data_IF_022605034045
#
_entry.id   IF_022605034045
#
_cell.length_a   1.000
_cell.length_b   1.000
_cell.length_c   1.000
_cell.angle_alpha   90.00
_cell.angle_beta   90.00
_cell.angle_gamma   90.00
#
_symmetry.space_group_name_H-M   'P 1'
#
loop_
_entity.id
_entity.type
_entity.pdbx_description
1 polymer ?
#
# COMPACT_ATOMS: atom_id res chain seq x y z
N UNK A 1 -73.58 53.41 101.67
CA UNK A 1 -72.99 52.66 102.72
C UNK A 1 -71.47 52.03 102.43
N UNK A 2 -70.54 52.74 102.35
CA UNK A 2 -69.59 53.64 103.64
C UNK A 2 -68.16 52.61 103.12
N UNK A 3 -66.55 52.51 102.72
CA UNK A 3 -65.81 53.19 103.43
C UNK A 3 -64.92 52.08 103.45
N UNK A 4 -64.36 51.71 103.13
CA UNK A 4 -62.68 52.49 102.57
C UNK A 4 -61.45 52.37 103.75
N UNK A 5 -60.81 51.52 103.90
CA UNK A 5 -59.64 52.05 104.56
C UNK A 5 -58.78 51.13 104.61
N UNK A 6 -57.35 50.83 103.89
CA UNK A 6 -55.94 51.59 104.15
C UNK A 6 -55.34 51.24 104.96
N UNK A 7 -54.10 50.62 105.24
CA UNK A 7 -53.52 50.66 104.11
C UNK A 7 -51.51 49.84 105.13
N UNK A 8 -50.77 49.70 104.62
CA UNK A 8 -49.45 49.54 104.64
C UNK A 8 -49.12 48.63 106.05
N UNK A 9 -47.88 48.16 106.14
CA UNK A 9 -46.66 48.21 105.11
C UNK A 9 -45.83 47.00 105.60
N UNK A 10 -44.54 46.51 105.30
CA UNK A 10 -42.99 46.05 105.34
C UNK A 10 -42.94 44.26 105.98
N UNK A 11 -42.41 43.58 105.27
CA UNK A 11 -41.30 43.21 104.90
C UNK A 11 -41.25 41.86 104.40
N UNK A 12 -40.32 42.06 103.14
CA UNK A 12 -39.55 40.70 102.63
C UNK A 12 -38.18 40.58 103.46
N UNK A 13 -38.67 39.39 103.28
CA UNK A 13 -37.13 38.41 103.21
C UNK A 13 -37.48 37.50 102.09
N UNK A 14 -36.31 37.67 100.98
CA UNK A 14 -35.26 36.12 100.26
C UNK A 14 -36.35 34.39 100.90
N UNK A 15 -36.75 34.19 99.97
CA UNK A 15 -36.54 32.44 100.11
C UNK A 15 -36.76 31.87 98.88
N UNK A 16 -35.67 31.45 98.11
CA UNK A 16 -35.16 29.96 97.51
C UNK A 16 -36.11 29.96 96.12
N UNK A 17 -35.52 30.35 94.64
CA UNK A 17 -35.97 29.64 93.97
C UNK A 17 -35.34 28.24 93.96
N UNK A 18 -36.31 28.04 93.81
CA UNK A 18 -36.35 26.10 93.95
C UNK A 18 -35.26 25.76 92.63
N UNK A 19 -34.17 25.32 92.48
CA UNK A 19 -33.25 24.76 91.88
C UNK A 19 -34.51 23.93 90.18
N UNK A 20 -34.61 24.43 89.78
CA UNK A 20 -34.73 23.99 88.31
C UNK A 20 -34.12 23.08 87.80
N UNK A 21 -34.85 21.99 87.61
CA UNK A 21 -34.41 20.54 87.75
C UNK A 21 -33.53 20.05 86.43
N UNK A 22 -31.94 20.47 86.87
CA UNK A 22 -31.21 20.39 85.54
C UNK A 22 -31.24 19.08 85.14
N UNK A 23 -31.73 17.55 85.80
CA UNK A 23 -31.84 16.75 84.78
C UNK A 23 -32.42 16.76 83.25
N UNK A 24 -33.70 17.87 83.48
CA UNK A 24 -34.58 17.66 81.79
C UNK A 24 -33.86 18.47 81.32
N UNK A 25 -33.08 19.33 81.45
CA UNK A 25 -32.14 20.22 80.86
C UNK A 25 -31.33 19.23 79.90
N UNK A 26 -30.64 18.40 80.55
CA UNK A 26 -29.19 17.63 80.49
C UNK A 26 -29.72 16.27 80.03
N UNK A 27 -30.73 16.16 80.08
CA UNK A 27 -31.44 14.73 79.32
C UNK A 27 -31.98 15.21 78.09
N UNK A 28 -32.82 16.40 77.75
CA UNK A 28 -32.66 16.69 76.41
C UNK A 28 -31.88 17.51 75.38
N UNK A 29 -30.23 17.76 76.24
CA UNK A 29 -29.32 18.12 75.54
C UNK A 29 -28.68 17.04 75.03
N UNK A 30 -28.55 15.77 75.80
CA UNK A 30 -27.88 14.66 75.53
C UNK A 30 -28.99 13.77 74.28
N UNK A 31 -30.22 13.96 74.79
CA UNK A 31 -31.32 13.33 73.38
C UNK A 31 -30.92 13.93 72.27
N UNK A 32 -30.95 15.45 72.11
CA UNK A 32 -30.70 16.29 70.64
C UNK A 32 -29.63 16.13 70.34
N UNK A 33 -28.35 15.68 71.03
CA UNK A 33 -26.83 15.27 70.80
C UNK A 33 -27.21 13.97 70.13
N UNK A 34 -27.73 13.21 70.54
CA UNK A 34 -27.75 11.90 69.84
C UNK A 34 -28.49 11.93 68.85
N UNK A 35 -29.66 12.65 68.70
CA UNK A 35 -30.41 13.03 67.34
C UNK A 35 -29.65 13.76 65.87
N UNK A 36 -28.57 14.58 66.64
CA UNK A 36 -27.90 14.76 65.98
C UNK A 36 -26.78 14.36 64.99
N UNK A 37 -25.96 12.81 66.03
CA UNK A 37 -24.77 12.52 65.65
C UNK A 37 -25.74 10.90 64.82
N UNK A 38 -27.12 10.92 64.69
CA UNK A 38 -27.83 9.89 63.97
C UNK A 38 -27.98 10.07 62.98
N UNK A 39 -28.15 11.53 62.58
CA UNK A 39 -28.50 12.51 61.17
C UNK A 39 -27.17 12.34 60.65
N UNK A 40 -26.07 12.68 61.09
CA UNK A 40 -24.90 13.23 60.47
C UNK A 40 -24.44 12.09 60.08
N UNK A 41 -24.67 10.59 61.17
CA UNK A 41 -24.11 9.22 60.68
C UNK A 41 -24.55 8.92 59.36
N UNK A 42 -26.36 8.95 59.65
CA UNK A 42 -27.17 8.60 58.43
C UNK A 42 -26.86 9.21 57.11
N UNK A 43 -26.50 10.59 57.06
CA UNK A 43 -25.77 11.68 56.10
C UNK A 43 -24.41 10.97 55.31
N UNK A 44 -23.49 10.93 56.17
CA UNK A 44 -22.39 10.09 56.09
C UNK A 44 -22.77 8.59 55.07
N UNK A 45 -23.45 7.61 55.87
CA UNK A 45 -23.58 6.35 55.28
C UNK A 45 -24.76 6.78 53.52
N UNK A 46 -25.37 7.72 53.34
CA UNK A 46 -25.86 8.00 52.38
C UNK A 46 -24.75 8.89 51.09
N UNK A 47 -24.09 9.96 51.59
CA UNK A 47 -22.71 10.11 50.86
C UNK A 47 -22.03 9.02 50.68
N UNK A 48 -21.36 8.15 51.34
CA UNK A 48 -20.58 6.79 51.10
C UNK A 48 -21.44 6.10 49.61
N UNK A 49 -22.90 5.88 49.90
CA UNK A 49 -23.25 4.89 49.13
C UNK A 49 -23.19 5.87 48.03
N UNK A 50 -23.53 7.26 47.72
CA UNK A 50 -23.99 7.37 46.49
C UNK A 50 -22.31 7.73 46.14
N UNK A 51 -21.21 8.45 46.45
CA UNK A 51 -20.32 7.84 46.41
C UNK A 51 -19.51 6.44 45.66
N UNK A 52 -20.10 5.72 46.13
CA UNK A 52 -19.88 3.90 45.55
C UNK A 52 -20.45 3.63 44.50
N UNK A 53 -21.71 4.20 44.41
CA UNK A 53 -22.68 4.20 43.23
C UNK A 53 -21.72 4.95 41.95
N UNK A 54 -21.07 6.42 42.71
CA UNK A 54 -21.21 6.99 41.05
C UNK A 54 -19.82 6.51 40.13
N UNK A 55 -18.73 6.03 41.58
CA UNK A 55 -17.52 4.91 41.23
C UNK A 55 -18.13 3.98 40.01
N UNK A 56 -18.80 3.22 40.55
CA UNK A 56 -19.50 1.92 39.78
C UNK A 56 -19.71 2.33 38.54
N UNK A 57 -20.36 3.59 38.32
CA UNK A 57 -21.47 3.96 37.33
C UNK A 57 -19.38 4.55 36.40
N UNK A 58 -18.85 4.66 36.60
CA UNK A 58 -17.87 5.20 36.11
C UNK A 58 -16.77 4.39 35.38
N UNK A 59 -16.82 3.04 36.27
CA UNK A 59 -16.11 1.73 36.18
C UNK A 59 -16.72 1.11 35.17
N UNK A 60 -18.15 1.19 34.85
CA UNK A 60 -18.86 0.92 33.96
C UNK A 60 -18.47 1.41 32.40
N UNK A 61 -18.49 2.65 32.45
CA UNK A 61 -18.09 3.32 31.33
C UNK A 61 -16.78 3.28 30.81
N UNK A 62 -15.46 3.24 32.04
CA UNK A 62 -14.37 2.92 31.73
C UNK A 62 -14.16 1.55 30.88
N UNK A 63 -15.25 0.63 31.39
CA UNK A 63 -15.19 -0.69 30.40
C UNK A 63 -15.74 -0.97 29.59
N UNK A 64 -17.20 -0.48 28.91
CA UNK A 64 -17.35 -0.02 27.72
C UNK A 64 -16.62 0.79 26.57
N UNK A 65 -16.04 1.86 26.93
CA UNK A 65 -14.94 2.31 26.38
C UNK A 65 -14.31 1.62 25.93
N UNK A 66 -13.38 0.86 27.08
CA UNK A 66 -12.08 -0.27 26.62
C UNK A 66 -12.58 -1.13 25.72
N UNK A 67 -14.13 -1.93 25.87
CA UNK A 67 -14.57 -2.74 24.76
C UNK A 67 -14.97 -2.31 23.40
N UNK A 68 -15.57 -1.03 23.69
CA UNK A 68 -15.84 -0.44 22.14
C UNK A 68 -14.63 -0.31 21.49
N UNK A 69 -13.42 0.81 22.13
CA UNK A 69 -12.27 0.85 21.46
C UNK A 69 -11.62 -0.58 21.04
N UNK A 70 -11.13 -1.82 22.06
CA UNK A 70 -10.56 -3.07 21.37
C UNK A 70 -11.12 -3.33 20.20
N UNK A 71 -13.14 -3.17 20.06
CA UNK A 71 -13.71 -3.71 18.61
C UNK A 71 -13.11 -2.59 17.72
N UNK A 72 -12.81 -1.34 17.68
CA UNK A 72 -12.58 -0.62 16.71
C UNK A 72 -11.10 -0.77 16.66
N UNK A 73 -10.15 -1.08 17.47
CA UNK A 73 -8.81 -1.63 16.99
C UNK A 73 -9.13 -3.00 15.89
N UNK A 74 -9.61 -3.82 16.61
CA UNK A 74 -9.59 -5.05 15.34
C UNK A 74 -10.10 -5.35 14.37
N UNK A 75 -11.57 -4.46 13.82
CA UNK A 75 -11.78 -3.98 13.06
C UNK A 75 -10.83 -2.96 11.83
N UNK A 76 -9.99 -2.11 12.83
CA UNK A 76 -9.25 -1.00 11.94
C UNK A 76 -8.45 -1.79 11.13
N UNK A 77 -7.55 -3.05 12.00
CA UNK A 77 -6.01 -3.91 11.83
C UNK A 77 -6.92 -4.75 10.70
N UNK A 78 -8.66 -5.68 10.83
CA UNK A 78 -8.36 -6.61 9.37
C UNK A 78 -8.95 -5.15 8.49
N UNK A 79 -9.36 -4.32 8.12
CA UNK A 79 -9.36 -3.02 7.45
C UNK A 79 -7.89 -3.32 7.03
N UNK A 80 -6.83 -2.91 7.46
CA UNK A 80 -5.47 -2.48 6.89
C UNK A 80 -4.98 -4.12 6.62
N UNK A 81 -4.87 -5.05 6.93
CA UNK A 81 -5.33 -6.47 6.30
C UNK A 81 -5.52 -6.74 5.09
N UNK A 82 -6.89 -6.03 4.94
CA UNK A 82 -7.10 -6.36 3.75
C UNK A 82 -6.55 -5.85 2.25
N UNK A 83 -6.58 -4.49 2.97
CA UNK A 83 -6.00 -2.85 1.98
C UNK A 83 -4.13 -3.39 1.47
N UNK A 84 -3.54 -4.09 2.71
CA UNK A 84 -2.29 -4.50 2.17
C UNK A 84 -2.63 -5.72 1.58
N UNK A 85 -3.13 -6.37 1.21
CA UNK A 85 -3.38 -7.57 0.21
C UNK A 85 -3.65 -6.80 -0.96
N UNK A 86 -4.70 -5.98 -1.10
CA UNK A 86 -4.91 -5.14 -2.31
C UNK A 86 -4.06 -4.78 -3.04
N UNK A 87 -3.27 -3.84 -2.39
CA UNK A 87 -2.39 -3.16 -2.51
C UNK A 87 -1.17 -4.36 -3.20
N UNK A 88 -0.83 -5.40 -2.62
CA UNK A 88 -0.17 -6.45 -3.22
C UNK A 88 -0.55 -6.86 -4.39
N UNK A 89 -1.89 -7.10 -4.34
CA UNK A 89 -2.50 -7.49 -5.66
C UNK A 89 -2.74 -6.68 -6.70
N UNK A 90 -2.03 -5.20 -7.11
CA UNK A 90 -2.41 -4.12 -7.37
C UNK A 90 -0.64 -4.48 -8.00
N UNK A 91 0.16 -4.49 -7.19
CA UNK A 91 1.40 -4.51 -7.95
C UNK A 91 1.63 -6.06 -8.46
N UNK A 92 1.04 -6.64 -8.21
CA UNK A 92 1.35 -7.67 -9.48
C UNK A 92 0.68 -7.65 -10.84
N UNK A 93 -0.58 -6.90 -10.61
CA UNK A 93 -1.52 -6.55 -12.08
C UNK A 93 -0.40 -5.26 -12.56
N UNK A 94 0.29 -4.26 -12.38
CA UNK A 94 0.86 -3.28 -12.71
C UNK A 94 2.75 -4.05 -13.54
N UNK A 95 2.87 -5.16 -12.90
CA UNK A 95 4.16 -5.86 -13.24
C UNK A 95 3.69 -6.81 -14.52
N UNK A 96 2.19 -7.36 -14.44
CA UNK A 96 1.51 -7.93 -15.90
C UNK A 96 0.82 -6.87 -16.89
N UNK A 97 0.79 -6.03 -16.49
CA UNK A 97 0.72 -4.84 -17.73
C UNK A 97 1.49 -4.75 -18.45
N UNK A 98 2.70 -4.32 -17.62
CA UNK A 98 4.49 -4.08 -18.02
C UNK A 98 4.69 -5.79 -18.69
N UNK A 99 4.53 -6.42 -18.46
CA UNK A 99 4.83 -7.67 -19.33
C UNK A 99 3.94 -8.04 -20.75
N UNK A 100 2.70 -7.69 -21.05
CA UNK A 100 1.51 -7.96 -21.61
C UNK A 100 1.96 -6.39 -22.50
N UNK A 101 2.17 -5.15 -22.29
CA UNK A 101 2.87 -4.04 -22.62
C UNK A 101 3.79 -4.23 -23.71
N UNK A 102 4.72 -4.91 -23.37
CA UNK A 102 6.29 -5.28 -23.96
C UNK A 102 6.25 -6.77 -24.65
N UNK A 103 5.00 -7.30 -24.72
CA UNK A 103 4.86 -8.56 -25.82
C UNK A 103 4.09 -7.84 -27.11
N UNK A 104 2.80 -7.00 -26.53
CA UNK A 104 2.35 -6.60 -27.33
C UNK A 104 3.20 -5.39 -28.55
N UNK A 105 4.01 -4.97 -27.93
CA UNK A 105 5.01 -3.78 -28.68
C UNK A 105 5.84 -4.72 -29.46
N UNK A 106 6.52 -6.08 -29.24
CA UNK A 106 7.67 -7.09 -29.97
C UNK A 106 6.62 -7.75 -31.06
N UNK A 107 5.31 -8.47 -30.74
CA UNK A 107 4.14 -8.48 -31.64
C UNK A 107 4.38 -7.48 -32.88
N UNK A 108 3.72 -6.28 -32.55
CA UNK A 108 3.79 -5.14 -33.33
C UNK A 108 5.18 -4.79 -34.50
N UNK A 109 5.76 -5.09 -33.22
CA UNK A 109 7.26 -4.78 -34.46
C UNK A 109 8.00 -6.10 -35.58
N UNK A 110 7.39 -7.03 -34.62
CA UNK A 110 7.78 -8.15 -35.35
C UNK A 110 7.13 -7.93 -37.08
N UNK A 111 5.34 -8.30 -36.50
CA UNK A 111 4.41 -8.02 -37.89
C UNK A 111 5.05 -6.41 -38.99
N UNK A 112 5.21 -5.70 -38.23
CA UNK A 112 5.44 -4.59 -39.12
C UNK A 112 6.66 -4.22 -39.93
N UNK A 113 7.46 -5.19 -39.21
CA UNK A 113 8.86 -5.17 -39.80
C UNK A 113 8.76 -6.39 -40.88
N UNK A 114 8.24 -7.18 -41.36
CA UNK A 114 7.80 -8.48 -41.97
C UNK A 114 7.55 -7.67 -43.42
N UNK A 115 8.42 -7.75 -44.43
CA UNK A 115 8.94 -7.13 -45.76
C UNK A 115 8.91 -5.71 -46.20
N UNK A 116 9.05 -5.00 -44.78
CA UNK A 116 8.94 -3.52 -44.38
C UNK A 116 10.72 -3.29 -44.49
N UNK A 117 11.21 -4.16 -43.98
CA UNK A 117 12.85 -2.98 -43.67
C UNK A 117 13.49 -4.71 -45.48
N UNK A 118 14.20 -3.59 -46.03
CA UNK A 118 14.55 -4.03 -47.24
C UNK A 118 15.91 -3.19 -47.96
N UNK A 119 16.70 -4.16 -47.89
CA UNK A 119 18.06 -3.84 -49.30
C UNK A 119 18.24 -3.86 -50.29
N UNK A 120 18.95 -3.78 -51.33
CA UNK A 120 19.27 -4.76 -52.33
C UNK A 120 19.28 -5.96 -52.35
N UNK A 121 19.94 -6.47 -51.04
CA UNK A 121 20.91 -7.15 -50.83
C UNK A 121 19.12 -8.80 -50.87
N UNK A 122 19.11 -8.24 -49.06
CA UNK A 122 17.83 -8.78 -48.62
C UNK A 122 16.46 -7.99 -47.99
N UNK A 123 15.63 -8.59 -47.75
CA UNK A 123 14.33 -8.36 -47.29
C UNK A 123 14.11 -9.45 -45.96
N UNK A 124 13.73 -8.47 -44.98
CA UNK A 124 13.10 -9.16 -43.58
C UNK A 124 11.91 -10.07 -43.94
N UNK A 125 12.20 -11.77 -44.32
CA UNK A 125 11.19 -12.55 -44.08
C UNK A 125 10.27 -12.62 -41.89
N UNK A 126 11.27 -12.61 -41.68
CA UNK A 126 10.55 -12.77 -40.34
C UNK A 126 11.47 -12.11 -38.95
N UNK A 127 10.88 -11.60 -38.18
CA UNK A 127 11.46 -11.35 -36.70
C UNK A 127 10.66 -12.11 -35.43
N UNK A 128 11.98 -12.76 -34.64
CA UNK A 128 11.46 -13.22 -33.43
C UNK A 128 12.50 -12.97 -32.56
N UNK A 129 11.62 -12.33 -31.11
CA UNK A 129 12.21 -11.92 -29.94
C UNK A 129 12.52 -13.30 -29.19
N UNK A 130 13.45 -13.18 -28.51
CA UNK A 130 14.14 -14.83 -27.41
C UNK A 130 14.39 -13.97 -26.56
N UNK A 131 14.91 -12.86 -26.57
CA UNK A 131 15.04 -12.48 -24.33
C UNK A 131 14.94 -10.78 -25.27
N UNK A 132 13.58 -9.93 -24.55
CA UNK A 132 13.37 -9.10 -24.54
C UNK A 132 14.19 -7.94 -23.24
N UNK A 133 14.80 -8.34 -22.60
CA UNK A 133 15.50 -7.52 -21.20
C UNK A 133 16.95 -7.19 -22.25
N UNK A 134 17.47 -8.50 -22.77
CA UNK A 134 18.65 -8.22 -23.50
C UNK A 134 18.66 -7.92 -25.04
N UNK A 135 17.69 -8.09 -25.35
CA UNK A 135 17.33 -7.94 -27.28
C UNK A 135 18.11 -8.55 -27.92
N UNK A 136 17.41 -10.02 -27.55
CA UNK A 136 18.01 -11.36 -28.37
C UNK A 136 16.90 -11.50 -29.25
N UNK A 137 17.09 -11.23 -30.38
CA UNK A 137 16.30 -12.10 -31.79
C UNK A 137 17.02 -12.28 -32.92
N UNK A 138 16.10 -13.42 -33.22
CA UNK A 138 16.45 -14.27 -34.56
C UNK A 138 15.48 -13.29 -35.97
N UNK A 139 16.39 -12.82 -36.88
CA UNK A 139 15.90 -12.67 -37.95
C UNK A 139 16.10 -13.70 -39.34
N UNK A 140 14.81 -13.72 -39.88
CA UNK A 140 14.61 -15.05 -41.23
C UNK A 140 15.01 -13.72 -42.24
N UNK A 141 15.66 -14.02 -43.05
CA UNK A 141 16.01 -13.44 -44.49
C UNK A 141 15.33 -13.97 -45.75
N UNK A 142 14.56 -12.98 -46.77
CA UNK A 142 14.76 -13.32 -48.09
C UNK A 142 15.66 -12.72 -48.69
N UNK A 143 16.07 -13.45 -49.85
CA UNK A 143 17.22 -12.92 -50.96
C UNK A 143 16.21 -12.45 -51.84
N UNK A 144 16.64 -11.35 -52.02
CA UNK A 144 16.30 -9.90 -53.36
C UNK A 144 16.99 -10.66 -54.45
N UNK A 145 16.68 -10.46 -55.74
CA UNK A 145 16.92 -11.48 -57.11
C UNK A 145 18.44 -11.44 -56.99
N UNK A 146 19.25 -10.29 -56.89
CA UNK A 146 20.91 -10.25 -57.37
C UNK A 146 21.21 -11.13 -56.24
N UNK A 147 20.90 -10.88 -55.23
CA UNK A 147 21.80 -11.91 -54.01
C UNK A 147 21.16 -13.43 -53.83
N UNK A 148 20.17 -14.35 -54.19
CA UNK A 148 19.94 -15.11 -54.64
C UNK A 148 20.22 -16.09 -55.80
N UNK A 149 21.04 -15.30 -56.78
CA UNK A 149 21.91 -16.10 -58.01
C UNK A 149 23.10 -16.37 -57.17
N UNK A 150 23.61 -15.73 -56.23
CA UNK A 150 24.96 -16.04 -54.87
C UNK A 150 24.56 -16.92 -54.39
N UNK A 151 23.47 -17.07 -54.23
CA UNK A 151 23.13 -18.12 -52.66
C UNK A 151 23.17 -19.54 -53.13
N UNK A 152 24.12 -20.74 -52.72
CA UNK A 152 24.73 -21.72 -52.57
C UNK A 152 23.89 -22.78 -51.77
N UNK A 153 22.43 -22.14 -50.88
CA UNK A 153 21.71 -23.50 -50.33
C UNK A 153 22.38 -23.49 -48.84
N UNK A 154 21.21 -23.77 -47.82
CA UNK A 154 21.93 -24.16 -46.77
C UNK A 154 22.56 -22.73 -45.19
N UNK A 155 22.08 -21.58 -45.96
CA UNK A 155 22.72 -20.48 -45.69
C UNK A 155 24.26 -20.27 -46.05
N UNK A 156 24.58 -20.70 -47.25
CA UNK A 156 26.09 -20.43 -47.55
C UNK A 156 25.49 -19.49 -49.06
N UNK A 157 26.93 -18.55 -49.15
CA UNK A 157 26.88 -17.91 -50.63
C UNK A 157 28.35 -17.77 -51.77
N UNK A 158 28.02 -17.99 -52.62
CA UNK A 158 29.08 -17.91 -53.63
C UNK A 158 29.52 -16.84 -53.41
N UNK A 159 30.11 -15.81 -52.14
CA UNK A 159 30.73 -14.21 -52.67
C UNK A 159 32.17 -14.36 -51.41
N UNK A 160 33.05 -13.78 -51.15
CA UNK A 160 33.93 -13.30 -50.23
C UNK A 160 33.18 -13.14 -49.01
N UNK A 161 34.08 -13.39 -48.11
CA UNK A 161 33.52 -13.66 -46.15
C UNK A 161 32.82 -11.74 -46.56
N UNK A 162 34.40 -11.09 -46.95
CA UNK A 162 34.03 -9.42 -46.72
C UNK A 162 32.72 -9.22 -47.41
N UNK A 163 32.48 -9.31 -48.45
CA UNK A 163 31.31 -8.63 -49.17
C UNK A 163 29.77 -9.43 -48.45
N UNK A 164 29.97 -10.64 -47.60
CA UNK A 164 28.73 -11.14 -47.28
C UNK A 164 28.68 -10.10 -45.86
N UNK A 165 29.73 -10.27 -44.92
CA UNK A 165 29.67 -9.33 -43.80
C UNK A 165 29.25 -8.14 -44.19
N UNK A 166 29.53 -7.43 -45.16
CA UNK A 166 29.48 -5.56 -45.84
C UNK A 166 27.52 -5.72 -45.96
N UNK A 167 27.21 -6.66 -46.90
CA UNK A 167 25.61 -6.95 -46.45
C UNK A 167 24.97 -6.98 -45.74
N UNK A 168 25.22 -7.77 -44.68
CA UNK A 168 24.76 -8.11 -43.64
C UNK A 168 24.86 -6.78 -42.75
N UNK A 169 25.65 -6.28 -42.44
CA UNK A 169 26.12 -5.12 -41.59
C UNK A 169 25.32 -4.13 -42.17
N UNK A 170 24.94 -4.10 -43.29
CA UNK A 170 24.14 -2.81 -44.01
C UNK A 170 22.60 -3.28 -43.88
N UNK A 171 22.01 -4.16 -43.50
CA UNK A 171 21.05 -5.03 -43.01
C UNK A 171 20.74 -4.66 -41.65
N UNK A 172 21.30 -4.84 -41.20
CA UNK A 172 21.67 -4.66 -39.57
C UNK A 172 21.35 -3.02 -39.25
N UNK A 173 21.97 -2.41 -39.65
CA UNK A 173 21.86 -1.17 -39.70
C UNK A 173 20.13 -0.26 -39.54
N UNK A 174 20.06 -0.93 -41.15
CA UNK A 174 18.20 -0.90 -41.56
C UNK A 174 17.40 -0.99 -40.17
N UNK A 175 17.70 -2.65 -39.97
CA UNK A 175 17.17 -3.04 -38.58
C UNK A 175 17.07 -2.40 -37.33
N UNK A 176 18.08 -1.73 -37.32
CA UNK A 176 18.48 -1.16 -36.09
C UNK A 176 17.43 0.33 -36.08
N UNK A 177 17.65 0.53 -37.53
CA UNK A 177 17.03 1.91 -37.67
C UNK A 177 15.18 1.67 -37.07
N UNK A 178 15.02 0.98 -38.27
CA UNK A 178 13.76 0.62 -38.24
C UNK A 178 12.99 0.25 -36.74
N UNK A 179 13.73 -0.24 -36.11
CA UNK A 179 13.45 -0.88 -34.15
C UNK A 179 13.75 0.68 -33.72
N UNK A 180 14.42 1.65 -33.60
CA UNK A 180 14.72 2.65 -32.90
C UNK A 180 13.90 3.57 -33.18
N UNK A 181 12.97 3.52 -34.50
CA UNK A 181 11.89 4.17 -34.78
C UNK A 181 10.84 3.82 -33.90
N UNK A 182 10.52 2.92 -34.07
CA UNK A 182 9.54 2.18 -33.53
C UNK A 182 9.69 1.97 -32.18
N UNK A 183 10.48 1.89 -31.55
CA UNK A 183 10.43 2.04 -29.65
C UNK A 183 10.73 3.20 -29.20
N UNK A 184 10.68 4.29 -30.31
CA UNK A 184 10.64 5.69 -29.46
C UNK A 184 10.06 5.83 -28.29
N UNK A 185 8.96 5.16 -27.64
CA UNK A 185 7.82 5.37 -26.65
C UNK A 185 9.19 4.67 -25.08
N UNK A 186 10.36 3.84 -25.58
CA UNK A 186 10.67 3.43 -24.56
C UNK A 186 10.22 2.13 -24.34
N UNK A 187 9.28 1.42 -24.66
CA UNK A 187 9.10 0.72 -24.01
C UNK A 187 9.87 -0.81 -24.14
N UNK A 188 10.40 -0.98 -25.05
CA UNK A 188 11.57 -2.16 -25.12
C UNK A 188 12.99 -1.52 -24.82
N UNK A 189 13.51 -2.51 -24.30
CA UNK A 189 14.93 -2.34 -24.35
C UNK A 189 15.27 -1.41 -25.16
N UNK A 190 16.62 -0.51 -24.95
CA UNK A 190 17.50 0.53 -25.60
C UNK A 190 18.46 -0.42 -26.55
N UNK A 191 17.96 -0.31 -27.96
CA UNK A 191 19.13 -0.86 -28.98
C UNK A 191 20.77 -0.50 -28.57
N UNK A 192 21.58 -1.71 -28.06
CA UNK A 192 22.63 -1.32 -26.84
C UNK A 192 23.89 -2.52 -27.42
N UNK A 193 25.07 -2.45 -26.81
CA UNK A 193 26.03 -3.52 -27.21
C UNK A 193 26.35 -5.00 -27.08
N UNK A 194 24.79 -5.42 -26.01
CA UNK A 194 24.51 -6.70 -26.06
C UNK A 194 23.40 -7.28 -26.63
N UNK A 195 22.99 -6.94 -27.77
CA UNK A 195 22.37 -7.05 -28.74
C UNK A 195 22.86 -8.41 -29.51
N UNK A 196 22.20 -8.89 -29.37
CA UNK A 196 22.64 -10.58 -30.28
C UNK A 196 21.43 -10.90 -30.88
N UNK A 197 22.07 -11.37 -32.83
CA UNK A 197 20.91 -11.29 -33.42
C UNK A 197 21.70 -12.94 -34.05
N UNK A 198 20.93 -13.59 -33.94
CA UNK A 198 20.55 -14.92 -35.64
C UNK A 198 20.22 -14.48 -36.33
N UNK A 199 20.90 -14.18 -37.75
CA UNK A 199 20.40 -14.24 -39.59
C UNK A 199 20.82 -15.34 -39.60
N UNK A 200 19.08 -15.76 -40.26
CA UNK A 200 19.01 -17.22 -40.95
C UNK A 200 18.12 -16.57 -42.28
N UNK A 201 18.66 -17.49 -43.22
CA UNK A 201 18.05 -17.40 -44.52
C UNK A 201 17.43 -18.80 -45.22
N UNK A 202 16.02 -18.77 -45.19
CA UNK A 202 15.26 -19.95 -45.32
C UNK A 202 15.59 -21.13 -43.70
N UNK A 203 15.03 -20.42 -42.86
CA UNK A 203 16.01 -21.32 -41.56
C UNK A 203 17.67 -22.20 -41.26
N UNK A 204 18.08 -21.66 -41.96
CA UNK A 204 19.36 -22.05 -42.21
C UNK A 204 20.40 -20.93 -41.68
N UNK A 205 21.06 -21.07 -40.72
CA UNK A 205 22.15 -20.36 -39.74
C UNK A 205 22.98 -19.73 -40.78
N UNK A 206 22.86 -18.08 -41.02
CA UNK A 206 23.77 -17.45 -42.02
C UNK A 206 25.16 -16.81 -41.37
N UNK A 207 24.39 -16.09 -40.13
CA UNK A 207 25.50 -15.33 -39.37
C UNK A 207 25.06 -15.04 -37.79
N UNK A 208 25.60 -15.03 -36.87
CA UNK A 208 25.83 -14.46 -35.47
C UNK A 208 25.97 -12.91 -35.69
N UNK A 209 24.96 -11.63 -34.40
CA UNK A 209 25.72 -10.05 -34.56
C UNK A 209 26.00 -10.32 -32.93
N UNK A 210 27.00 -10.41 -32.56
CA UNK A 210 27.38 -10.18 -30.95
C UNK A 210 28.25 -9.10 -30.86
N UNK A 211 27.82 -8.18 -30.28
CA UNK A 211 28.40 -6.95 -29.99
C UNK A 211 28.65 -6.00 -31.28
N UNK A 212 28.05 -6.06 -32.17
CA UNK A 212 28.12 -5.68 -33.02
C UNK A 212 28.72 -6.22 -34.27
N UNK A 213 29.77 -7.06 -33.79
CA UNK A 213 30.40 -8.34 -34.95
C UNK A 213 29.57 -8.97 -35.47
N UNK A 214 29.94 -9.52 -36.76
CA UNK A 214 29.11 -10.19 -37.33
C UNK A 214 30.02 -11.60 -37.82
N UNK A 215 29.63 -13.02 -37.49
CA UNK A 215 30.31 -13.95 -37.00
C UNK A 215 29.60 -15.08 -38.10
N UNK A 216 29.80 -14.93 -39.27
CA UNK A 216 29.61 -16.15 -40.59
C UNK A 216 29.98 -17.57 -39.89
N UNK A 217 28.60 -18.23 -40.04
CA UNK A 217 28.08 -20.02 -39.81
C UNK A 217 28.98 -20.55 -40.60
N UNK A 218 29.55 -20.31 -41.67
CA UNK A 218 30.94 -20.84 -41.73
C UNK A 218 32.29 -20.65 -41.54
N UNK A 219 32.90 -19.52 -41.06
CA UNK A 219 34.07 -19.13 -40.52
C UNK A 219 34.76 -20.26 -39.75
N UNK A 220 35.89 -20.61 -40.35
CA UNK A 220 36.88 -21.41 -39.39
C UNK A 220 38.21 -20.77 -39.43
#
# INVERSE_FOLDING_TARGET
MSEEIVSLEQSNPLQSARPKSHYKSITIVIASGFLICMLSIGFLSWMVLSLKSQQNSLDLQLKEIKENASEEFVSVDGRINDLSSKVENVGTIDEKIKSLTKLSATLYLSHESEDAIVTDDFVLDKLYFRDLENLKMTIDLENQPDMNIHYTGKGAYDLTDRELRAKISNFIDEVKGYYTALNSSGTLSAWNENVEIILTVKNYELAKIINGEVILAGEK
#
